data_IF_901874957316
#
_entry.id   IF_901874957316
#
_cell.length_a   1.000
_cell.length_b   1.000
_cell.length_c   1.000
_cell.angle_alpha   90.00
_cell.angle_beta   90.00
_cell.angle_gamma   90.00
#
_symmetry.space_group_name_H-M   'P 1'
#
loop_
_entity.id
_entity.type
_entity.pdbx_description
1 polymer ?
#
# COMPACT_ATOMS: atom_id res chain seq x y z
N UNK A 1 0.96 17.13 14.57
CA UNK A 1 2.06 17.19 13.53
C UNK A 1 2.20 15.76 13.78
N UNK A 2 1.85 14.66 13.15
CA UNK A 2 2.41 13.53 13.07
C UNK A 2 3.68 13.57 11.98
N UNK A 3 4.72 13.38 12.78
CA UNK A 3 6.47 13.51 12.75
C UNK A 3 6.54 12.95 11.02
N UNK A 4 7.43 13.22 10.23
CA UNK A 4 8.02 13.29 9.05
C UNK A 4 8.96 12.16 9.32
N UNK A 5 9.21 11.81 10.17
CA UNK A 5 10.23 10.67 10.73
C UNK A 5 9.26 9.14 11.22
N UNK A 6 8.14 9.72 11.89
CA UNK A 6 7.19 8.37 11.96
C UNK A 6 6.61 7.92 10.71
N UNK A 7 6.44 8.90 9.75
CA UNK A 7 6.23 8.18 8.47
C UNK A 7 7.23 7.54 7.92
N UNK A 8 8.38 8.37 7.60
CA UNK A 8 9.37 7.50 7.30
C UNK A 8 10.31 6.31 7.93
N UNK A 9 9.85 6.07 9.02
CA UNK A 9 10.11 4.88 9.89
C UNK A 9 9.19 4.03 9.19
N UNK A 10 7.81 3.95 9.71
CA UNK A 10 7.18 2.96 9.10
C UNK A 10 6.92 2.81 7.50
N UNK A 11 7.14 3.32 6.43
CA UNK A 11 7.69 3.13 5.43
C UNK A 11 9.23 2.26 4.76
N UNK A 12 10.44 2.57 6.22
CA UNK A 12 11.17 1.21 6.12
C UNK A 12 10.71 0.24 6.48
N UNK A 13 10.07 -0.03 7.82
CA UNK A 13 9.32 -0.70 8.31
C UNK A 13 8.88 -2.14 7.36
N UNK A 14 7.90 -1.17 6.12
CA UNK A 14 6.72 -2.01 5.38
C UNK A 14 7.86 -2.30 4.01
N UNK A 15 8.54 -1.65 3.80
CA UNK A 15 9.62 -1.86 2.88
C UNK A 15 10.45 -3.26 2.65
N UNK A 16 10.78 -2.97 4.60
CA UNK A 16 11.50 -4.26 5.28
C UNK A 16 10.60 -5.52 5.04
N UNK A 17 9.72 -5.65 5.69
CA UNK A 17 8.57 -6.55 5.50
C UNK A 17 8.44 -7.31 3.95
N UNK A 18 8.17 -6.60 3.08
CA UNK A 18 8.28 -6.72 1.93
C UNK A 18 9.68 -6.97 1.23
N UNK A 19 11.05 -6.66 1.52
CA UNK A 19 12.16 -7.40 1.68
C UNK A 19 12.03 -8.82 2.23
N UNK A 20 11.82 -8.84 3.09
CA UNK A 20 11.64 -10.44 3.75
C UNK A 20 11.03 -11.18 2.86
N UNK A 21 9.73 -11.24 2.66
CA UNK A 21 8.41 -11.80 2.22
C UNK A 21 9.15 -12.14 0.95
N UNK A 22 9.74 -11.25 -0.11
CA UNK A 22 10.23 -11.72 -1.45
C UNK A 22 11.42 -12.35 -1.39
N UNK A 23 12.78 -11.93 -1.07
CA UNK A 23 13.95 -12.50 -0.75
C UNK A 23 14.48 -13.32 0.02
N UNK A 24 13.43 -13.47 1.27
CA UNK A 24 14.18 -14.37 2.04
C UNK A 24 12.66 -15.55 1.81
N UNK A 25 11.77 -15.57 2.26
CA UNK A 25 10.96 -16.47 2.55
C UNK A 25 10.35 -17.01 0.65
N UNK A 26 11.25 -16.17 -0.47
CA UNK A 26 10.71 -16.66 -1.90
C UNK A 26 9.07 -16.88 -2.17
N UNK A 27 8.04 -15.75 -1.59
CA UNK A 27 6.69 -15.51 -1.60
C UNK A 27 6.94 -14.48 -3.58
N UNK A 28 6.00 -14.62 -4.28
CA UNK A 28 6.15 -13.65 -5.64
C UNK A 28 5.85 -12.22 -4.90
N UNK A 29 5.66 -11.38 -6.00
CA UNK A 29 5.20 -9.89 -5.38
C UNK A 29 3.99 -10.02 -5.29
N UNK A 30 3.32 -10.64 -6.23
CA UNK A 30 1.80 -10.64 -6.20
C UNK A 30 0.89 -11.23 -5.23
N UNK A 31 1.74 -11.84 -4.88
CA UNK A 31 1.60 -12.91 -3.11
C UNK A 31 1.87 -12.03 -2.06
N UNK A 32 3.30 -11.13 -2.34
CA UNK A 32 3.35 -10.03 -0.94
C UNK A 32 2.64 -9.14 -1.02
N UNK A 33 2.43 -8.70 -2.14
CA UNK A 33 1.11 -7.59 -2.42
C UNK A 33 -0.29 -7.81 -1.70
N UNK A 34 -1.07 -9.25 -2.00
CA UNK A 34 -2.26 -9.89 -1.73
C UNK A 34 -2.01 -9.44 0.15
N UNK A 35 -0.82 -10.55 0.61
CA UNK A 35 -0.80 -10.39 1.53
C UNK A 35 -0.88 -8.96 2.42
N UNK A 36 -0.22 -8.00 1.99
CA UNK A 36 0.03 -6.49 2.71
C UNK A 36 -1.28 -5.88 2.55
N UNK A 37 -2.21 -6.27 1.94
CA UNK A 37 -3.31 -5.87 1.36
C UNK A 37 -4.56 -6.05 2.53
N UNK A 38 -4.56 -7.52 2.63
CA UNK A 38 -5.40 -8.02 3.22
C UNK A 38 -4.79 -7.90 5.06
N UNK A 39 -3.58 -7.79 5.17
CA UNK A 39 -3.35 -7.24 6.72
C UNK A 39 -4.08 -6.26 7.03
N UNK A 40 -3.57 -4.81 6.41
CA UNK A 40 -3.95 -3.72 6.09
C UNK A 40 -5.40 -2.99 6.40
N UNK A 41 -6.38 -4.28 5.49
CA UNK A 41 -7.96 -4.61 5.46
C UNK A 41 -8.34 -5.05 6.28
N UNK A 42 -7.79 -6.08 7.36
CA UNK A 42 -8.43 -6.30 8.35
C UNK A 42 -7.56 -5.69 9.93
N UNK A 43 -6.61 -4.82 9.82
CA UNK A 43 -6.46 -4.15 10.85
C UNK A 43 -7.56 -2.83 10.87
N UNK A 44 -7.62 -2.57 9.59
CA UNK A 44 -8.63 -0.96 9.64
C UNK A 44 -9.79 -1.47 10.19
N UNK A 45 -10.51 -2.84 9.61
CA UNK A 45 -12.03 -3.23 10.08
C UNK A 45 -11.69 -2.99 11.73
N UNK A 46 -10.48 -3.44 12.30
CA UNK A 46 -10.43 -3.93 13.80
C UNK A 46 -10.32 -2.60 14.58
N UNK A 47 -10.16 -1.98 13.67
CA UNK A 47 -9.41 -0.59 14.29
C UNK A 47 -10.48 0.91 14.66
N UNK A 48 -11.26 0.68 13.05
CA UNK A 48 -12.28 1.88 12.74
C UNK A 48 -13.85 1.12 12.64
N UNK A 49 -13.28 -0.33 12.63
CA UNK A 49 -14.95 -0.99 12.03
C UNK A 49 -15.25 -0.56 10.67
N UNK A 50 -16.15 -1.38 10.02
CA UNK A 50 -16.46 -2.08 8.85
C UNK A 50 -16.73 -0.76 7.26
N UNK A 51 -17.81 0.15 8.55
CA UNK A 51 -17.96 1.28 7.52
C UNK A 51 -17.12 2.32 7.38
N UNK A 52 -16.50 2.60 8.04
CA UNK A 52 -14.89 3.42 8.22
C UNK A 52 -14.11 3.10 7.28
N UNK A 53 -13.59 1.90 7.48
CA UNK A 53 -12.62 0.96 6.50
C UNK A 53 -13.21 1.09 5.17
N UNK A 54 -14.58 1.18 5.04
CA UNK A 54 -14.98 0.77 3.53
C UNK A 54 -14.66 2.23 3.11
N UNK A 55 -15.21 3.56 3.76
CA UNK A 55 -15.35 4.64 3.37
C UNK A 55 -13.22 5.15 2.43
N UNK A 56 -12.28 4.64 4.01
CA UNK A 56 -10.94 4.75 3.51
C UNK A 56 -10.36 3.84 2.31
N UNK A 57 -10.92 2.76 1.75
CA UNK A 57 -10.67 2.24 0.48
C UNK A 57 -11.40 3.01 -0.32
N UNK A 58 -12.26 3.50 -0.50
CA UNK A 58 -13.09 4.04 -1.35
C UNK A 58 -12.57 5.75 -2.10
N UNK A 59 -11.96 6.22 -0.94
CA UNK A 59 -10.93 7.68 -0.88
C UNK A 59 -9.73 7.17 -1.34
N UNK A 60 -8.92 6.02 -1.17
CA UNK A 60 -7.72 5.50 -1.89
C UNK A 60 -8.13 4.99 -2.98
N UNK A 61 -9.16 4.52 -3.69
CA UNK A 61 -9.57 4.30 -5.01
C UNK A 61 -9.51 5.45 -6.21
N UNK A 62 -10.34 7.05 -5.04
CA UNK A 62 -10.47 7.66 -5.90
C UNK A 62 -9.31 8.84 -6.12
N UNK A 63 -8.11 8.35 -4.89
CA UNK A 63 -6.67 9.17 -5.26
C UNK A 63 -6.41 8.70 -6.67
N UNK A 64 -6.34 7.13 -6.81
CA UNK A 64 -5.65 6.33 -7.88
C UNK A 64 -6.27 6.93 -9.15
N UNK A 65 -7.20 6.86 -9.14
CA UNK A 65 -8.22 7.53 -10.11
C UNK A 65 -7.65 8.64 -10.40
N UNK A 66 -7.72 9.31 -9.73
CA UNK A 66 -7.09 11.28 -9.79
C UNK A 66 -5.79 11.14 -10.03
N UNK A 67 -4.86 10.10 -10.20
CA UNK A 67 -3.55 9.70 -11.09
C UNK A 67 -2.65 10.45 -9.67
N UNK A 68 -2.50 10.13 -8.98
CA UNK A 68 -1.55 9.80 -7.26
C UNK A 68 -0.29 9.15 -8.00
N UNK A 69 -0.90 7.83 -8.61
CA UNK A 69 0.24 6.90 -9.07
C UNK A 69 0.71 6.82 -10.42
N UNK A 70 0.44 8.23 -11.11
CA UNK A 70 0.21 7.95 -12.80
C UNK A 70 2.10 7.99 -13.30
N UNK A 71 2.63 8.60 -12.40
CA UNK A 71 4.47 8.29 -12.94
C UNK A 71 4.71 7.13 -12.85
N UNK A 72 3.89 5.99 -11.85
CA UNK A 72 4.22 4.54 -11.77
C UNK A 72 3.45 3.71 -12.47
N UNK A 73 2.48 4.45 -13.47
CA UNK A 73 2.07 3.38 -14.16
C UNK A 73 2.32 2.58 -15.71
N UNK A 74 2.91 1.44 -15.67
CA UNK A 74 3.39 1.48 -16.85
C UNK A 74 2.81 1.59 -17.96
N UNK A 75 1.84 1.67 -18.16
CA UNK A 75 0.68 1.80 -19.53
C UNK A 75 0.74 3.42 -19.32
N UNK A 76 0.90 4.10 -18.93
CA UNK A 76 0.74 5.76 -19.12
C UNK A 76 1.37 6.24 -20.21
N UNK A 77 1.07 7.07 -20.89
CA UNK A 77 1.13 7.62 -22.24
C UNK A 77 3.03 8.48 -22.20
N UNK A 78 3.18 8.97 -21.20
CA UNK A 78 4.29 9.73 -21.13
C UNK A 78 5.19 9.10 -19.86
N UNK A 79 5.19 7.96 -19.73
CA UNK A 79 6.15 6.57 -19.18
C UNK A 79 6.96 5.93 -19.98
N UNK A 80 7.74 6.40 -20.96
CA UNK A 80 8.60 5.97 -21.45
C UNK A 80 9.77 5.46 -20.74
N UNK A 81 9.59 3.81 -20.02
CA UNK A 81 10.89 3.47 -19.04
C UNK A 81 12.46 3.84 -20.49
#
# INVERSE_FOLDING_TARGET
>A
MTDDREKAACDRAIAKAAKLMVGSIGASHEMMLDRLLTFTAAQMVSITGKAEAVEAFQQCAKAVEGGIFDRLDPTAPNNKH
#
